data_IF_076071121163
#
_entry.id   IF_076071121163
#
_cell.length_a   1.000
_cell.length_b   1.000
_cell.length_c   1.000
_cell.angle_alpha   90.00
_cell.angle_beta   90.00
_cell.angle_gamma   90.00
#
_symmetry.space_group_name_H-M   'P 1'
#
loop_
_entity.id
_entity.type
_entity.pdbx_description
1 polymer ?
#
# COMPACT_ATOMS: atom_id res chain seq x y z
N UNK A 1 -6.45 -15.17 8.57
CA UNK A 1 -5.74 -14.24 8.46
C UNK A 1 -6.01 -13.18 9.85
N UNK A 2 -4.81 -12.76 9.73
CA UNK A 2 -4.42 -12.23 11.28
C UNK A 2 -5.45 -10.90 12.03
N UNK A 3 -6.96 -10.63 10.60
CA UNK A 3 -7.64 -9.42 10.81
C UNK A 3 -9.02 -9.63 10.42
N UNK A 4 -9.44 -9.34 11.29
CA UNK A 4 -11.21 -9.16 11.01
C UNK A 4 -11.65 -8.64 10.62
N UNK A 5 -10.70 -6.78 10.17
CA UNK A 5 -11.61 -5.79 9.56
C UNK A 5 -10.12 -5.52 8.61
N UNK A 6 -10.16 -4.73 7.76
CA UNK A 6 -8.98 -4.30 7.55
C UNK A 6 -8.35 -3.29 8.22
N UNK A 7 -6.98 -3.75 8.31
CA UNK A 7 -6.24 -2.67 9.25
C UNK A 7 -6.36 -1.39 9.24
N UNK A 8 -6.33 -1.06 10.43
CA UNK A 8 -6.24 0.58 10.24
C UNK A 8 -4.83 1.33 10.25
N UNK A 9 -4.91 2.72 10.10
CA UNK A 9 -3.31 3.38 10.14
C UNK A 9 -2.58 3.16 11.20
N UNK A 10 -2.83 3.46 12.59
CA UNK A 10 -2.20 2.75 13.61
C UNK A 10 -1.45 1.21 13.63
N UNK A 11 -1.99 0.37 13.27
CA UNK A 11 -2.22 -0.71 13.47
C UNK A 11 -0.93 -1.03 12.07
N UNK A 12 -0.86 -0.54 11.06
CA UNK A 12 0.02 -0.77 9.72
C UNK A 12 1.11 -0.17 9.56
N UNK A 13 0.31 1.32 10.50
CA UNK A 13 2.14 1.91 10.96
C UNK A 13 3.41 0.72 12.03
N UNK A 14 2.72 0.23 12.72
CA UNK A 14 3.26 -0.15 14.01
C UNK A 14 3.81 -1.71 13.14
N UNK A 15 3.35 -2.31 12.28
CA UNK A 15 3.74 -3.55 11.78
C UNK A 15 4.74 -3.35 10.72
N UNK A 16 4.45 -1.89 9.98
CA UNK A 16 5.58 -1.70 9.04
C UNK A 16 6.88 -1.72 9.70
N UNK A 17 7.14 -0.73 10.76
CA UNK A 17 7.92 -0.29 11.54
C UNK A 17 8.81 -1.11 12.42
N UNK A 18 8.49 -2.03 13.04
CA UNK A 18 8.54 -3.48 12.71
C UNK A 18 9.59 -4.10 11.78
N UNK A 19 9.20 -3.92 10.62
CA UNK A 19 9.68 -4.80 9.46
C UNK A 19 11.00 -4.07 9.11
N UNK A 20 11.02 -2.59 9.35
CA UNK A 20 11.95 -1.58 9.27
C UNK A 20 13.21 -1.54 10.14
N UNK A 21 12.82 -1.86 11.56
CA UNK A 21 13.49 -1.53 12.76
C UNK A 21 14.51 -3.33 12.09
N UNK A 22 13.70 -4.47 12.20
CA UNK A 22 14.89 -5.63 11.59
C UNK A 22 15.36 -5.78 10.92
N UNK A 23 15.18 -4.58 9.73
CA UNK A 23 16.43 -4.04 8.38
C UNK A 23 17.68 -3.44 8.93
N UNK A 24 17.14 -3.08 9.78
CA UNK A 24 18.83 -2.46 10.76
C UNK A 24 19.47 -1.01 9.65
N UNK A 25 18.54 -0.23 9.19
CA UNK A 25 19.27 0.42 7.71
C UNK A 25 19.07 0.21 6.87
N UNK A 26 18.83 -0.84 6.18
CA UNK A 26 18.74 -1.18 5.05
C UNK A 26 17.05 -1.05 4.23
N UNK A 27 16.96 -0.31 2.97
CA UNK A 27 15.67 -0.13 2.23
C UNK A 27 14.58 -1.45 2.54
N UNK A 28 13.60 -0.57 3.04
CA UNK A 28 12.31 -1.96 3.11
C UNK A 28 11.56 -1.64 1.89
N UNK A 29 11.38 -3.07 0.64
CA UNK A 29 10.56 -2.94 -0.80
C UNK A 29 9.33 -3.30 0.19
N UNK A 30 8.37 -2.37 0.27
CA UNK A 30 7.13 -2.88 0.12
C UNK A 30 6.01 -2.78 -0.58
N UNK A 31 5.54 -4.16 -0.94
CA UNK A 31 4.41 -4.26 -1.92
C UNK A 31 2.98 -3.63 -1.15
N UNK A 32 2.28 -2.98 -1.98
CA UNK A 32 0.99 -2.56 -1.34
C UNK A 32 0.34 -3.67 -1.74
N UNK A 33 -1.28 -3.76 -1.32
CA UNK A 33 -1.88 -5.06 -1.22
C UNK A 33 -2.01 -5.63 -2.63
N UNK A 34 -1.72 -6.74 -2.27
CA UNK A 34 -1.59 -8.02 -3.83
C UNK A 34 -2.77 -9.20 -3.64
N UNK A 35 -4.13 -8.65 -3.02
CA UNK A 35 -5.36 -9.41 -3.43
C UNK A 35 -6.36 -9.53 -4.46
N UNK A 36 -6.88 -10.84 -4.65
CA UNK A 36 -7.89 -10.91 -6.03
C UNK A 36 -8.98 -11.41 -5.33
N UNK A 37 -9.91 -12.17 -6.61
CA UNK A 37 -10.87 -13.25 -5.99
C UNK A 37 -10.34 -14.54 -5.78
N UNK A 38 -8.91 -14.59 -5.58
CA UNK A 38 -8.49 -16.00 -5.38
C UNK A 38 -8.48 -16.08 -3.64
N UNK A 39 -8.33 -14.94 -3.37
CA UNK A 39 -7.83 -14.39 -1.37
C UNK A 39 -9.07 -13.30 -1.34
N UNK A 40 -10.17 -14.14 -0.86
CA UNK A 40 -11.31 -13.65 -0.18
C UNK A 40 -11.25 -12.83 0.72
N UNK A 41 -11.50 -11.08 0.51
CA UNK A 41 -11.29 -10.67 2.09
C UNK A 41 -12.64 -10.61 3.08
N UNK A 42 -12.53 -10.88 4.07
CA UNK A 42 -14.26 -10.37 4.88
C UNK A 42 -14.72 -8.95 4.74
N UNK A 43 -14.10 -8.22 4.82
CA UNK A 43 -14.27 -6.64 5.01
C UNK A 43 -14.55 -6.03 3.22
N UNK A 44 -13.81 -6.66 2.30
CA UNK A 44 -13.68 -6.68 1.08
C UNK A 44 -14.51 -7.52 0.01
N UNK A 45 -15.87 -7.63 -0.15
CA UNK A 45 -16.07 -8.57 -0.84
C UNK A 45 -15.73 -7.95 -2.65
N UNK A 46 -15.08 -9.23 -3.21
CA UNK A 46 -15.15 -8.79 -4.38
C UNK A 46 -15.81 -9.81 -5.36
N UNK A 47 -16.69 -9.11 -6.54
CA UNK A 47 -17.37 -10.12 -7.09
C UNK A 47 -15.92 -11.56 -7.89
N UNK A 48 -17.10 -13.02 -7.72
CA UNK A 48 -16.64 -14.22 -8.10
C UNK A 48 -16.76 -13.35 -9.77
N UNK A 49 -15.10 -14.36 -10.31
CA UNK A 49 -14.63 -13.92 -11.64
C UNK A 49 -14.42 -15.41 -12.30
N UNK A 50 -14.91 -15.67 -13.54
CA UNK A 50 -14.32 -16.72 -13.81
C UNK A 50 -12.91 -17.06 -14.16
N UNK A 51 -12.44 -16.09 -14.12
CA UNK A 51 -10.76 -16.23 -14.04
C UNK A 51 -10.29 -14.89 -13.24
N UNK A 52 -9.98 -15.52 -11.79
CA UNK A 52 -9.62 -14.38 -11.20
C UNK A 52 -8.19 -13.77 -10.82
N UNK A 53 -7.18 -14.82 -12.06
CA UNK A 53 -5.95 -14.43 -12.31
C UNK A 53 -6.27 -13.24 -13.61
N UNK A 54 -6.75 -13.20 -14.31
CA UNK A 54 -6.99 -11.76 -15.18
C UNK A 54 -7.88 -10.41 -15.18
N UNK A 55 -8.50 -10.95 -13.50
CA UNK A 55 -9.60 -10.23 -12.94
C UNK A 55 -9.27 -9.36 -12.05
N UNK A 56 -10.01 -8.55 -10.82
CA UNK A 56 -9.80 -7.54 -10.30
C UNK A 56 -9.15 -7.99 -8.89
N UNK A 57 -7.81 -7.56 -9.29
CA UNK A 57 -6.75 -7.57 -8.28
C UNK A 57 -5.42 -7.03 -7.99
N UNK A 58 -4.67 -7.09 -7.12
CA UNK A 58 -3.65 -6.19 -6.81
C UNK A 58 -4.11 -4.41 -7.17
N UNK A 59 -3.39 -3.71 -7.68
CA UNK A 59 -3.62 -2.29 -7.79
C UNK A 59 -4.98 -2.13 -8.70
N UNK A 60 -5.43 -2.96 -9.78
CA UNK A 60 -7.06 -2.44 -9.99
C UNK A 60 -8.21 -2.38 -8.77
N UNK A 61 -7.50 -3.63 -7.83
CA UNK A 61 -8.49 -3.47 -7.05
C UNK A 61 -8.45 -2.74 -6.32
N UNK A 62 -7.27 -2.33 -5.45
CA UNK A 62 -6.72 -0.84 -4.36
C UNK A 62 -7.63 0.23 -5.15
N UNK A 63 -7.55 0.46 -6.59
CA UNK A 63 -7.90 1.86 -7.38
C UNK A 63 -9.35 1.54 -6.87
N UNK A 64 -10.74 1.04 -6.73
CA UNK A 64 -11.98 0.36 -6.43
C UNK A 64 -12.27 0.98 -5.19
N UNK A 65 -11.22 1.08 -4.05
CA UNK A 65 -11.07 1.52 -2.83
C UNK A 65 -10.19 2.70 -2.59
N UNK A 66 -9.81 3.58 -3.07
CA UNK A 66 -8.89 4.72 -2.87
C UNK A 66 -8.55 4.59 -1.65
N UNK A 67 -9.62 4.61 -0.52
CA UNK A 67 -9.39 5.07 0.86
C UNK A 67 -8.48 3.82 1.80
N UNK A 68 -8.29 2.74 1.27
CA UNK A 68 -7.50 1.47 1.67
C UNK A 68 -5.87 1.95 1.10
N UNK A 69 -6.13 2.28 0.01
CA UNK A 69 -4.57 2.80 -0.46
C UNK A 69 -4.49 3.26 -0.21
N UNK A 70 -4.69 5.00 0.38
CA UNK A 70 -4.61 6.19 0.72
C UNK A 70 -3.78 5.53 2.28
N UNK A 71 -4.57 4.67 2.98
CA UNK A 71 -4.63 4.09 4.16
C UNK A 71 -3.14 3.69 4.50
N UNK A 72 -2.76 2.72 3.54
CA UNK A 72 -1.43 2.01 3.27
C UNK A 72 -0.51 2.64 3.03
N UNK A 73 -0.53 3.82 2.12
CA UNK A 73 0.28 4.44 1.33
C UNK A 73 0.83 5.95 2.41
N UNK A 74 0.20 6.07 3.00
CA UNK A 74 0.34 6.93 4.63
C UNK A 74 0.71 6.22 5.70
N UNK A 75 0.34 5.22 6.24
CA UNK A 75 1.11 3.92 7.21
C UNK A 75 3.02 4.03 6.93
N UNK A 76 2.61 3.93 5.26
CA UNK A 76 3.68 3.20 5.15
C UNK A 76 5.03 4.72 5.06
N UNK A 77 4.68 5.91 4.32
CA UNK A 77 5.42 7.04 4.82
C UNK A 77 5.50 7.28 5.96
N UNK A 78 4.44 7.23 7.08
CA UNK A 78 4.86 7.33 8.56
C UNK A 78 5.75 6.80 9.43
N UNK A 79 5.40 5.72 8.85
CA UNK A 79 6.47 4.31 9.27
C UNK A 79 8.30 4.84 8.77
N UNK A 80 7.85 4.92 7.64
CA UNK A 80 9.62 5.00 7.10
C UNK A 80 10.09 6.18 7.72
N UNK A 81 9.98 6.92 8.18
CA UNK A 81 10.58 8.65 9.04
C UNK A 81 11.81 7.87 8.79
N UNK A 82 13.11 9.02 8.62
CA UNK A 82 14.57 8.81 8.36
C UNK A 82 14.30 7.26 8.29
N UNK A 83 13.84 6.66 7.42
CA UNK A 83 14.41 5.05 7.10
C UNK A 83 13.91 4.86 5.35
N UNK A 84 14.59 4.27 4.82
CA UNK A 84 14.62 4.29 3.23
C UNK A 84 13.58 3.30 3.02
N UNK A 85 12.69 3.73 2.07
CA UNK A 85 11.41 3.46 1.95
C UNK A 85 11.32 3.19 0.27
N UNK A 86 11.08 1.62 -0.21
CA UNK A 86 10.54 1.61 -1.64
C UNK A 86 8.80 1.31 -1.65
N UNK A 87 8.34 1.88 -2.29
CA UNK A 87 6.49 1.05 -2.83
C UNK A 87 6.88 0.70 -3.66
N UNK A 88 6.57 -0.54 -4.38
CA UNK A 88 6.50 -1.36 -5.29
C UNK A 88 4.55 -1.72 -5.57
N UNK A 89 3.92 -1.53 -6.74
CA UNK A 89 2.78 -1.18 -7.20
C UNK A 89 2.34 -2.58 -7.94
N UNK A 90 1.81 -3.86 -7.45
CA UNK A 90 1.46 -5.12 -8.09
C UNK A 90 0.15 -5.42 -9.02
N UNK A 91 0.56 -5.56 -10.21
CA UNK A 91 -0.23 -5.74 -11.53
C UNK A 91 -0.20 -4.48 -12.02
N UNK A 92 0.38 -3.50 -12.13
CA UNK A 92 0.00 -2.21 -12.69
C UNK A 92 0.01 -2.53 -14.57
N UNK A 93 -1.01 -2.59 -15.35
CA UNK A 93 -0.86 -2.73 -16.12
C UNK A 93 -0.88 -1.41 -17.76
N UNK A 94 -1.11 -0.40 -16.96
CA UNK A 94 -0.74 1.13 -17.77
C UNK A 94 -0.53 2.15 -17.11
N UNK A 95 0.27 2.92 -17.33
CA UNK A 95 0.30 4.19 -17.11
C UNK A 95 -0.88 5.47 -16.45
N UNK A 96 -2.26 4.76 -16.92
CA UNK A 96 -2.69 5.82 -15.73
C UNK A 96 -3.32 4.97 -14.80
N UNK A 97 -3.14 3.73 -14.52
CA UNK A 97 -3.16 3.13 -12.91
C UNK A 97 -2.03 3.61 -12.42
N UNK A 98 -0.77 3.74 -12.81
CA UNK A 98 0.38 4.45 -12.06
C UNK A 98 0.17 5.71 -11.76
N UNK A 99 -0.39 6.74 -12.63
CA UNK A 99 -0.34 8.01 -12.40
C UNK A 99 -1.82 8.36 -11.41
N UNK A 100 -2.71 7.10 -11.20
CA UNK A 100 -3.62 7.42 -9.88
C UNK A 100 -3.16 7.49 -8.55
N UNK A 101 -2.55 6.41 -8.80
CA UNK A 101 -1.47 6.03 -7.42
C UNK A 101 -0.63 6.92 -7.15
N UNK A 102 -0.36 7.66 -8.37
CA UNK A 102 0.83 8.89 -7.77
C UNK A 102 0.14 9.41 -7.57
N UNK A 103 -0.52 10.21 -8.02
CA UNK A 103 -1.73 11.55 -7.11
C UNK A 103 -2.04 11.37 -5.98
N UNK A 104 -2.31 10.20 -5.33
CA UNK A 104 -2.72 9.84 -4.08
C UNK A 104 -1.61 10.11 -3.36
N UNK A 105 -0.31 9.27 -3.40
CA UNK A 105 1.14 9.26 -2.80
C UNK A 105 1.87 11.56 -3.17
N UNK A 106 1.68 11.83 -4.35
CA UNK A 106 2.06 12.61 -4.57
C UNK A 106 1.01 13.73 -3.67
N UNK A 107 -0.32 13.98 -3.15
CA UNK A 107 -0.79 14.58 -2.30
C UNK A 107 -0.50 14.09 -0.43
N UNK A 108 -0.65 12.98 -0.20
CA UNK A 108 -0.03 12.59 0.81
C UNK A 108 1.30 12.73 1.38
N UNK A 109 2.20 13.21 0.25
CA UNK A 109 4.12 13.95 0.74
C UNK A 109 3.89 15.14 0.88
N UNK A 110 2.46 16.16 0.42
CA UNK A 110 2.44 17.88 0.24
C UNK A 110 1.42 17.87 1.96
N UNK A 111 0.32 17.07 2.14
CA UNK A 111 0.19 16.79 3.61
C UNK A 111 0.57 16.53 4.68
N UNK A 112 1.63 15.64 4.47
CA UNK A 112 2.54 15.03 5.70
C UNK A 112 4.02 15.75 5.81
N UNK A 113 4.40 16.21 7.11
CA UNK A 113 5.86 17.24 7.13
C UNK A 113 6.71 16.40 7.33
N UNK A 114 7.75 16.65 6.59
CA UNK A 114 9.43 15.94 6.53
C UNK A 114 9.44 15.27 7.52
N UNK A 115 9.36 15.81 8.93
CA UNK A 115 9.60 15.09 10.13
C UNK A 115 8.53 14.19 10.17
N UNK A 116 7.64 13.73 9.57
CA UNK A 116 6.62 12.53 10.11
C UNK A 116 6.83 11.61 8.94
N UNK A 117 7.42 11.64 7.69
CA UNK A 117 7.28 10.74 6.93
C UNK A 117 8.76 10.54 6.34
N UNK A 118 8.52 9.39 5.62
CA UNK A 118 10.08 8.80 4.91
C UNK A 118 10.55 10.28 3.79
N UNK A 119 11.73 10.08 3.69
CA UNK A 119 12.49 11.06 2.93
C UNK A 119 13.35 11.04 1.96
N UNK A 120 13.57 9.73 2.02
CA UNK A 120 14.53 8.63 1.15
C UNK A 120 13.31 7.95 0.43
N UNK A 121 12.28 8.20 -0.50
CA UNK A 121 11.19 7.26 -0.67
C UNK A 121 10.86 7.06 -1.93
N UNK A 122 10.74 5.85 -2.96
CA UNK A 122 10.72 5.74 -4.13
C UNK A 122 9.20 5.06 -4.18
N UNK A 123 8.25 5.46 -5.43
CA UNK A 123 7.63 4.65 -5.63
C UNK A 123 7.24 4.49 -7.14
N UNK A 124 7.29 2.86 -7.40
CA UNK A 124 7.55 2.33 -8.30
C UNK A 124 8.25 1.03 -8.12
#
# INVERSE_FOLDING_TARGET
>A
MAHASAPDLATQISEYRQAIDALNGRPLVARTLDVGGDKPLPYWPVPQEDNPFLGLRGIRLALTQPDVLETQLRALLMAGTNQPLRIMLPMVKDIAEFRAVKDIYDRLLQELPTSQRATDVQLG
#
